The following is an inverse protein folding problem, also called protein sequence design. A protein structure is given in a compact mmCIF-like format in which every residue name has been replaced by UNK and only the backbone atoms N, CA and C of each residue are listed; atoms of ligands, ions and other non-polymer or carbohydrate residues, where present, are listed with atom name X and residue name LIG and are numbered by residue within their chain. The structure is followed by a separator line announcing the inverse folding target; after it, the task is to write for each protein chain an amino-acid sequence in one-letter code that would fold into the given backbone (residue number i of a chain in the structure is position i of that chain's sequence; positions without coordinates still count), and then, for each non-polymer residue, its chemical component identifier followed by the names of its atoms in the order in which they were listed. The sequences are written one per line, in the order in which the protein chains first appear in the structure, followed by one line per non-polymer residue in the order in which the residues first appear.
data_IF_101033648724
#
_entry.id   IF_101033648724
#
_cell.length_a   1.000
_cell.length_b   1.000
_cell.length_c   1.000
_cell.angle_alpha   90.00
_cell.angle_beta   90.00
_cell.angle_gamma   90.00
#
_symmetry.space_group_name_H-M   'P 1'
#
loop_
_entity.id
_entity.type
_entity.pdbx_description
1 polymer ?
#
# COMPACT_ATOMS: atom_id res chain seq x y z
N UNK A 1 -1.58 1.48 3.16
CA UNK A 1 -2.23 2.55 2.97
C UNK A 1 -1.36 3.09 1.70
N UNK A 2 0.04 3.36 2.66
CA UNK A 2 1.27 4.39 1.90
C UNK A 2 1.73 3.39 0.49
N UNK A 3 2.13 2.44 0.09
CA UNK A 3 2.01 1.56 -0.89
C UNK A 3 0.80 2.15 -2.10
N UNK A 4 -0.16 1.71 -2.05
CA UNK A 4 -0.93 2.31 -2.79
C UNK A 4 -1.23 3.67 -3.00
N UNK A 5 -1.22 4.87 -1.95
CA UNK A 5 -1.26 6.47 -2.36
C UNK A 5 -0.22 6.29 -2.55
N UNK A 6 1.25 5.77 -3.13
CA UNK A 6 2.50 5.73 -4.00
C UNK A 6 2.36 5.50 -5.52
N UNK A 7 1.61 4.16 -5.38
CA UNK A 7 0.84 3.54 -7.05
C UNK A 7 0.05 4.78 -7.38
N UNK A 8 -0.44 5.60 -6.86
CA UNK A 8 -1.79 6.17 -7.38
C UNK A 8 -1.05 7.78 -8.04
N UNK A 9 -0.36 7.90 -6.89
CA UNK A 9 0.09 9.39 -6.85
C UNK A 9 1.34 9.40 -8.40
N UNK A 10 2.04 8.18 -8.48
CA UNK A 10 2.96 7.68 -9.54
C UNK A 10 2.73 6.86 -10.73
N UNK A 11 1.27 6.79 -11.01
CA UNK A 11 0.39 5.65 -11.84
C UNK A 11 1.04 6.24 -13.10
N UNK A 12 1.06 7.91 -13.05
CA UNK A 12 1.45 8.09 -14.53
C UNK A 12 3.02 8.46 -15.24
N UNK A 13 3.70 7.86 -13.92
CA UNK A 13 5.19 8.34 -14.69
C UNK A 13 5.55 7.22 -14.89
N UNK A 14 5.77 7.57 -16.52
CA UNK A 14 6.03 6.57 -17.84
C UNK A 14 7.75 6.74 -17.61
N UNK A 15 8.51 5.92 -18.06
CA UNK A 15 9.86 6.01 -18.20
C UNK A 15 10.83 5.46 -19.09
N UNK A 16 11.81 5.80 -19.55
CA UNK A 16 12.55 4.82 -20.70
C UNK A 16 13.17 3.59 -20.00
N UNK A 17 12.80 2.73 -21.46
CA UNK A 17 13.51 1.60 -20.80
C UNK A 17 14.91 1.00 -20.79
N UNK A 18 15.61 1.83 -21.15
CA UNK A 18 16.73 1.90 -21.99
C UNK A 18 18.12 2.87 -20.92
N UNK A 19 17.41 4.32 -20.54
CA UNK A 19 17.92 4.98 -19.56
C UNK A 19 17.49 4.82 -18.05
N UNK A 20 18.77 4.58 -17.49
CA UNK A 20 18.69 4.25 -15.75
C UNK A 20 18.17 5.64 -15.07
N UNK A 21 18.58 6.95 -15.76
CA UNK A 21 18.28 8.06 -15.04
C UNK A 21 17.04 8.94 -15.03
N UNK A 22 15.97 7.98 -16.03
CA UNK A 22 14.60 8.28 -16.49
C UNK A 22 13.74 7.59 -16.77
N UNK A 23 13.93 6.01 -15.80
CA UNK A 23 13.58 4.92 -15.62
C UNK A 23 11.67 4.95 -15.06
N UNK A 24 11.46 4.21 -15.56
CA UNK A 24 9.48 4.62 -15.25
C UNK A 24 9.42 4.28 -13.73
N UNK A 25 8.09 4.54 -12.97
CA UNK A 25 7.96 3.86 -11.24
C UNK A 25 8.18 2.70 -11.59
N UNK A 26 8.56 2.01 -10.61
CA UNK A 26 8.07 0.27 -10.28
C UNK A 26 7.03 0.40 -8.63
N UNK A 27 5.87 -0.32 -9.43
CA UNK A 27 4.55 -0.48 -8.66
C UNK A 27 5.35 -1.00 -7.34
N UNK A 28 4.69 -0.47 -6.06
CA UNK A 28 4.70 -1.25 -4.85
C UNK A 28 3.62 -2.14 -4.88
N UNK A 29 4.03 -2.93 -3.81
CA UNK A 29 2.88 -4.22 -3.08
C UNK A 29 3.26 -4.43 -2.06
N UNK A 30 2.11 -4.93 -0.91
CA UNK A 30 2.26 -5.07 0.65
C UNK A 30 2.42 -6.38 0.84
N UNK A 31 3.45 -6.93 1.66
CA UNK A 31 3.44 -8.67 2.02
C UNK A 31 3.59 -9.08 3.10
N UNK A 32 2.51 -10.08 3.86
CA UNK A 32 2.27 -10.06 5.08
C UNK A 32 3.45 -11.26 5.47
N UNK A 33 5.03 -10.98 6.17
CA UNK A 33 5.35 -12.05 6.60
C UNK A 33 4.96 -12.00 7.97
N UNK A 34 5.15 -13.77 8.64
CA UNK A 34 4.92 -14.38 9.64
C UNK A 34 6.53 -13.71 10.45
N UNK A 35 6.12 -13.35 11.58
CA UNK A 35 7.16 -12.65 12.80
C UNK A 35 7.50 -14.62 13.30
N UNK A 36 8.87 -15.13 12.72
CA UNK A 36 9.36 -16.42 13.50
C UNK A 36 8.43 -16.58 15.01
N UNK A 37 8.28 -18.21 15.18
CA UNK A 37 7.87 -18.86 16.15
C UNK A 37 7.81 -18.44 17.58
N UNK A 38 9.30 -17.77 17.87
CA UNK A 38 8.65 -17.35 19.61
C UNK A 38 7.87 -16.28 19.76
N UNK A 39 7.49 -15.40 18.92
CA UNK A 39 6.51 -14.13 19.40
C UNK A 39 4.83 -14.24 18.47
N UNK A 40 4.70 -15.21 17.22
CA UNK A 40 3.45 -15.36 17.50
C UNK A 40 2.66 -14.00 16.49
N UNK A 41 2.66 -13.76 15.48
CA UNK A 41 2.63 -12.08 14.52
C UNK A 41 2.65 -12.45 13.40
N UNK A 42 2.43 -11.28 12.55
CA UNK A 42 2.41 -10.84 11.22
C UNK A 42 2.74 -9.26 11.08
N UNK A 43 3.92 -8.70 10.48
CA UNK A 43 4.35 -7.51 10.09
C UNK A 43 4.15 -7.70 8.62
N UNK A 44 3.95 -6.46 8.35
CA UNK A 44 3.42 -5.89 7.13
C UNK A 44 4.27 -5.29 6.65
N UNK A 45 5.44 -5.45 4.92
CA UNK A 45 6.18 -4.89 4.53
C UNK A 45 6.02 -4.72 2.95
N UNK A 46 6.21 -3.16 3.28
CA UNK A 46 6.28 -3.18 1.63
C UNK A 46 7.01 -3.59 0.54
N UNK A 47 7.03 -4.07 -0.54
CA UNK A 47 7.86 -4.82 -1.46
C UNK A 47 7.67 -4.13 -2.86
N UNK A 48 8.73 -4.30 -4.08
CA UNK A 48 8.36 -3.50 -5.34
C UNK A 48 7.40 -4.92 -5.96
N UNK A 49 6.24 -4.99 -6.68
CA UNK A 49 5.65 -5.47 -6.98
C UNK A 49 6.41 -6.04 -8.43
N UNK A 50 6.29 -7.27 -8.47
CA UNK A 50 7.02 -8.11 -10.02
C UNK A 50 6.23 -8.37 -10.91
N UNK A 51 5.86 -8.13 -12.21
CA UNK A 51 6.51 -6.86 -12.92
C UNK A 51 6.06 -5.94 -12.01
N UNK A 52 7.03 -4.88 -12.04
CA UNK A 52 6.72 -3.50 -11.52
C UNK A 52 6.29 -2.34 -12.38
N UNK A 53 6.18 -2.77 -13.82
CA UNK A 53 5.98 -1.94 -14.72
C UNK A 53 5.99 -2.86 -15.77
N UNK A 54 5.25 -2.09 -17.00
CA UNK A 54 4.75 -2.33 -18.38
C UNK A 54 5.12 -1.87 -19.35
N UNK A 55 5.56 -2.67 -20.59
CA UNK A 55 5.97 -1.94 -21.77
C UNK A 55 4.28 -0.77 -22.18
N UNK A 56 4.42 0.44 -22.93
CA UNK A 56 3.50 0.64 -23.17
C UNK A 56 3.99 1.50 -24.75
N UNK A 57 3.16 1.83 -25.80
CA UNK A 57 3.54 2.11 -27.12
C UNK A 57 2.69 3.59 -26.66
N UNK A 58 4.15 4.56 -27.12
CA UNK A 58 4.14 6.19 -26.87
C UNK A 58 4.99 6.68 -27.51
N UNK A 59 5.10 6.86 -29.13
CA UNK A 59 6.17 6.79 -29.93
C UNK A 59 6.38 8.56 -29.99
N UNK A 60 5.64 9.35 -29.27
CA UNK A 60 5.87 10.68 -29.00
C UNK A 60 6.20 11.30 -28.06
N UNK A 61 6.65 10.40 -26.96
CA UNK A 61 7.14 10.44 -25.86
C UNK A 61 8.81 10.91 -25.75
N UNK A 62 9.36 11.82 -25.00
CA UNK A 62 10.78 11.86 -24.45
C UNK A 62 11.92 10.55 -24.19
N UNK A 63 11.00 9.67 -23.42
CA UNK A 63 11.02 8.37 -23.46
C UNK A 63 11.38 7.68 -23.92
N UNK A 64 10.64 7.62 -25.04
CA UNK A 64 10.76 6.70 -25.90
C UNK A 64 11.97 5.93 -26.19
N UNK A 65 11.74 4.50 -26.42
CA UNK A 65 12.88 3.77 -26.92
C UNK A 65 13.24 3.86 -28.86
N UNK A 66 13.92 3.15 -29.36
CA UNK A 66 14.30 2.98 -30.49
C UNK A 66 12.54 2.34 -31.51
N UNK A 67 11.87 1.88 -30.71
CA UNK A 67 10.56 1.08 -31.24
C UNK A 67 9.52 1.98 -30.87
N UNK A 68 9.89 3.16 -30.52
CA UNK A 68 8.12 4.31 -29.74
C UNK A 68 7.90 3.52 -28.41
N UNK A 69 8.36 3.01 -27.63
CA UNK A 69 7.90 2.34 -26.38
C UNK A 69 8.19 2.90 -25.12
N UNK A 70 7.65 2.59 -24.24
CA UNK A 70 8.29 3.33 -23.19
C UNK A 70 7.68 1.98 -21.73
N UNK A 71 8.63 2.29 -20.47
CA UNK A 71 8.00 1.93 -19.51
C UNK A 71 6.96 2.79 -18.36
N UNK A 72 5.52 1.58 -18.80
CA UNK A 72 4.33 2.15 -18.07
C UNK A 72 4.53 1.73 -16.24
N UNK A 73 3.78 2.08 -15.64
CA UNK A 73 3.60 1.51 -14.45
C UNK A 73 2.82 0.86 -14.37
N UNK A 74 3.37 -0.59 -13.55
CA UNK A 74 1.76 -1.61 -13.49
C UNK A 74 0.88 -1.19 -12.41
N UNK A 75 0.17 -0.23 -12.49
CA UNK A 75 -0.69 0.06 -11.41
C UNK A 75 -2.12 0.09 -12.19
N UNK A 76 -2.82 -0.29 -11.66
CA UNK A 76 -4.56 -0.30 -11.72
C UNK A 76 -5.25 0.17 -10.68
N UNK A 77 -5.83 1.40 -11.03
CA UNK A 77 -6.21 2.63 -9.87
C UNK A 77 -7.46 1.80 -9.34
N UNK A 78 -8.57 1.12 -10.18
CA UNK A 78 -9.39 0.54 -9.32
C UNK A 78 -9.07 -0.82 -8.41
N UNK A 79 -7.89 -1.18 -8.36
CA UNK A 79 -7.35 -2.09 -7.58
C UNK A 79 -6.92 -1.21 -6.26
N UNK A 80 -6.25 -0.10 -6.65
CA UNK A 80 -5.46 0.69 -5.58
C UNK A 80 -6.52 1.69 -4.85
N UNK A 81 -7.63 1.98 -5.09
CA UNK A 81 -8.95 2.72 -4.76
C UNK A 81 -9.42 1.77 -3.80
N UNK A 82 -9.56 0.41 -4.21
CA UNK A 82 -9.98 -0.51 -3.17
C UNK A 82 -9.25 -0.69 -2.06
N UNK A 83 -7.89 -1.19 -2.27
CA UNK A 83 -6.74 -1.43 -1.36
C UNK A 83 -6.72 -0.24 -0.53
N UNK A 84 -6.78 1.32 -0.98
CA UNK A 84 -7.22 2.15 -0.36
C UNK A 84 -8.44 2.40 0.46
N UNK A 85 -9.40 2.05 0.45
CA UNK A 85 -10.73 1.90 1.36
C UNK A 85 -10.90 0.64 2.15
N UNK A 86 -10.28 -0.62 1.69
CA UNK A 86 -9.88 -1.80 3.02
C UNK A 86 -9.27 -1.48 3.84
N UNK A 87 -8.20 -0.70 3.47
CA UNK A 87 -7.22 -0.01 4.68
C UNK A 87 -7.42 0.61 6.11
N UNK A 88 -8.90 1.96 4.85
CA UNK A 88 -9.31 2.54 5.67
C UNK A 88 -10.66 1.79 6.86
N UNK A 89 -11.31 0.77 6.05
CA UNK A 89 -12.14 0.23 6.97
C UNK A 89 -11.35 -0.73 8.10
N UNK A 90 -10.35 -1.43 7.56
CA UNK A 90 -9.80 -2.61 8.70
C UNK A 90 -9.09 -1.07 9.93
N UNK A 91 -8.55 0.48 9.63
CA UNK A 91 -8.13 0.83 11.10
C UNK A 91 -9.24 1.22 11.67
N UNK A 92 -10.55 1.86 10.73
CA UNK A 92 -11.97 2.06 11.38
C UNK A 92 -12.39 0.80 12.54
N UNK A 93 -12.21 -0.47 11.92
CA UNK A 93 -12.54 -1.48 12.74
C UNK A 93 -11.47 -1.51 13.80
N UNK A 94 -10.33 -1.32 13.75
CA UNK A 94 -9.46 -1.55 14.76
C UNK A 94 -9.22 -0.41 16.00
N UNK A 95 -9.83 0.94 15.47
CA UNK A 95 -10.02 1.78 16.68
C UNK A 95 -11.34 1.49 16.95
N UNK A 96 -12.36 1.10 16.62
CA UNK A 96 -13.75 0.67 17.39
C UNK A 96 -13.34 -0.16 18.39
N UNK A 97 -12.68 -1.11 18.12
CA UNK A 97 -12.49 -2.56 19.18
C UNK A 97 -11.66 -1.66 20.13
N UNK A 98 -10.30 -0.90 19.92
CA UNK A 98 -9.94 -0.14 21.00
C UNK A 98 -10.51 0.21 21.96
N UNK A 99 -11.80 0.98 21.18
CA UNK A 99 -12.64 1.89 21.99
C UNK A 99 -13.45 1.05 22.77
N UNK A 100 -14.18 0.51 22.38
CA UNK A 100 -14.59 -0.82 22.84
C UNK A 100 -14.20 -1.09 24.47
N UNK A 101 -12.77 -1.42 23.92
CA UNK A 101 -12.49 -2.27 25.38
C UNK A 101 -11.77 -0.96 26.22
N UNK A 102 -11.71 0.22 25.81
CA UNK A 102 -11.68 1.31 26.91
C UNK A 102 -12.58 1.64 27.48
N UNK A 103 -14.25 1.51 26.80
CA UNK A 103 -15.71 1.83 27.63
C UNK A 103 -15.36 1.07 28.54
N UNK A 104 -14.76 -0.47 28.11
CA UNK A 104 -15.28 -1.82 29.16
C UNK A 104 -14.41 -1.36 30.45
N UNK A 105 -12.74 -1.02 30.04
CA UNK A 105 -11.90 -0.49 31.39
C UNK A 105 -12.61 0.29 32.03
N UNK A 106 -13.03 1.36 31.90
CA UNK A 106 -14.16 2.74 32.58
C UNK A 106 -14.65 2.09 33.67
N UNK A 107 -15.83 1.30 32.88
CA UNK A 107 -17.04 0.82 33.11
C UNK A 107 -16.57 -0.18 34.63
N UNK A 108 -15.39 -0.84 34.41
CA UNK A 108 -15.03 -1.83 35.38
C UNK A 108 -14.80 -0.75 36.50
N UNK A 109 -13.36 0.12 36.27
CA UNK A 109 -13.26 1.04 37.44
C UNK A 109 -14.12 1.70 37.98
N UNK A 110 -15.18 1.80 37.61
CA UNK A 110 -16.05 2.49 37.86
C UNK A 110 -16.76 1.97 39.13
N UNK A 111 -16.99 0.36 38.79
CA UNK A 111 -17.69 -0.52 39.51
C UNK A 111 -16.70 -0.95 40.89
N UNK A 112 -15.41 -0.43 40.60
CA UNK A 112 -14.62 -1.15 41.36
C UNK A 112 -14.65 0.23 42.92
N UNK A 113 -14.70 1.45 42.23
CA UNK A 113 -14.81 2.69 42.57
C UNK A 113 -16.14 3.17 43.65
N UNK A 114 -17.07 2.58 42.97
CA UNK A 114 -18.67 2.49 43.86
C UNK A 114 -18.21 1.76 45.29
N UNK A 115 -17.70 0.56 45.38
CA UNK A 115 -17.61 -0.48 46.37
C UNK A 115 -16.63 0.35 47.60
N UNK A 116 -15.97 1.23 47.33
CA UNK A 116 -15.13 1.32 48.63
C UNK A 116 -15.94 2.71 49.32
#
# INVERSE_FOLDING_TARGET
MTASASNIANALTAGSLTDENNAPYTALTTVSKAQGSETGGVQTQIVAKNPGYVTAYAPGSPFADENGLVGAPNVDFAEEIVKLKLAEISYKANIGTIKTAAELEDDLLSILDKKV
#
